data_IF_829921204660
#
_entry.id   IF_829921204660
#
_cell.length_a   1.000
_cell.length_b   1.000
_cell.length_c   1.000
_cell.angle_alpha   90.00
_cell.angle_beta   90.00
_cell.angle_gamma   90.00
#
_symmetry.space_group_name_H-M   'P 1'
#
loop_
_entity.id
_entity.type
_entity.pdbx_description
1 polymer ?
#
# COMPACT_ATOMS: atom_id res chain seq x y z
N UNK A 1 0.41 -13.43 -12.55
CA UNK A 1 -0.73 -12.88 -13.61
C UNK A 1 -0.11 -11.25 -13.14
N UNK A 2 -0.21 -10.49 -14.31
CA UNK A 2 -0.15 -9.36 -14.39
C UNK A 2 -1.54 -8.79 -13.72
N UNK A 3 -1.47 -7.64 -12.67
CA UNK A 3 -2.56 -6.85 -12.41
C UNK A 3 -2.46 -5.47 -12.24
N UNK A 4 -3.45 -4.74 -12.20
CA UNK A 4 -3.84 -3.31 -12.46
C UNK A 4 -3.63 -2.76 -10.60
N UNK A 5 -2.34 -2.15 -10.27
CA UNK A 5 -2.19 -1.60 -8.92
C UNK A 5 -3.80 -0.85 -8.53
N UNK A 6 -4.58 -0.14 -9.26
CA UNK A 6 -5.74 0.63 -8.56
C UNK A 6 -6.32 -0.78 -8.51
N UNK A 7 -6.90 -1.68 -8.46
CA UNK A 7 -7.52 -3.01 -8.86
C UNK A 7 -7.52 -3.72 -7.28
N UNK A 8 -6.46 -3.88 -7.02
CA UNK A 8 -5.68 -4.53 -6.08
C UNK A 8 -6.40 -4.32 -4.70
N UNK A 9 -6.95 -5.25 -3.68
CA UNK A 9 -7.49 -5.54 -2.46
C UNK A 9 -6.98 -6.34 -1.95
N UNK A 10 -7.75 -6.28 -0.73
CA UNK A 10 -7.57 -7.59 0.84
C UNK A 10 -5.78 -8.03 0.08
N UNK A 11 -6.16 -9.28 0.70
CA UNK A 11 -4.53 -10.43 0.23
C UNK A 11 -3.57 -10.12 -0.84
N UNK A 12 -4.24 -9.80 -1.93
CA UNK A 12 -3.49 -9.47 -3.06
C UNK A 12 -3.07 -8.05 -3.08
N UNK A 13 -3.33 -7.04 -2.46
CA UNK A 13 -2.60 -5.30 -2.02
C UNK A 13 -1.67 -6.38 -1.45
N UNK A 14 -2.38 -7.22 -0.13
CA UNK A 14 -0.54 -6.65 1.21
C UNK A 14 0.66 -7.82 0.63
N UNK A 15 -0.06 -8.59 -0.31
CA UNK A 15 1.11 -9.43 -1.22
C UNK A 15 1.58 -8.53 -2.31
N UNK A 16 1.47 -7.68 -3.19
CA UNK A 16 1.95 -6.35 -3.47
C UNK A 16 2.87 -5.40 -2.88
N UNK A 17 2.34 -5.35 -1.58
CA UNK A 17 3.59 -4.31 -0.73
C UNK A 17 4.48 -5.03 -0.22
N UNK A 18 4.35 -6.55 -0.11
CA UNK A 18 5.38 -7.18 0.41
C UNK A 18 6.64 -7.56 -0.67
N UNK A 19 5.94 -7.38 -1.95
CA UNK A 19 6.85 -7.28 -3.02
C UNK A 19 7.42 -5.84 -3.13
N UNK A 20 6.80 -5.04 -3.02
CA UNK A 20 7.28 -3.54 -3.05
C UNK A 20 8.52 -3.65 -2.06
N UNK A 21 8.36 -3.68 -0.40
CA UNK A 21 9.25 -3.68 0.05
C UNK A 21 10.33 -5.12 0.05
N UNK A 22 10.60 -5.62 -0.82
CA UNK A 22 11.07 -6.53 -1.04
C UNK A 22 11.03 -8.34 0.08
N UNK A 23 10.05 -7.97 0.85
CA UNK A 23 9.69 -9.38 1.40
C UNK A 23 9.55 -10.35 0.90
N UNK A 24 9.95 -11.70 1.40
CA UNK A 24 9.84 -12.83 0.81
C UNK A 24 8.23 -13.04 1.61
N UNK A 25 7.58 -13.42 1.07
CA UNK A 25 6.08 -14.06 1.42
C UNK A 25 5.66 -15.30 1.16
N UNK A 26 4.95 -16.26 1.83
CA UNK A 26 4.45 -17.06 1.74
C UNK A 26 3.01 -17.01 1.81
N UNK A 27 2.77 -17.96 0.57
CA UNK A 27 0.83 -18.04 0.40
C UNK A 27 0.43 -19.40 0.80
N UNK A 28 -0.73 -18.96 1.89
CA UNK A 28 -1.28 -19.55 2.90
C UNK A 28 -2.24 -19.58 3.18
N UNK A 29 -3.38 -20.42 3.40
CA UNK A 29 -4.68 -20.60 3.83
C UNK A 29 -5.31 -19.77 4.40
N UNK A 30 -5.95 -18.56 3.91
CA UNK A 30 -6.43 -17.18 4.77
C UNK A 30 -5.83 -16.09 3.96
N UNK A 31 -4.64 -16.43 3.39
CA UNK A 31 -3.54 -14.75 3.24
C UNK A 31 -2.26 -15.21 2.63
N UNK A 32 -1.62 -14.01 3.34
CA UNK A 32 -0.02 -14.19 3.15
C UNK A 32 0.64 -14.19 4.30
N UNK A 33 1.69 -14.66 4.57
CA UNK A 33 2.36 -14.23 5.76
C UNK A 33 4.07 -13.91 5.39
N UNK A 34 4.46 -12.73 5.80
CA UNK A 34 5.54 -11.74 5.41
C UNK A 34 6.38 -12.74 6.31
N UNK A 35 8.16 -12.83 5.81
CA UNK A 35 8.95 -13.60 6.60
C UNK A 35 10.22 -12.01 6.90
N UNK A 36 10.27 -11.74 7.90
CA UNK A 36 11.66 -10.59 7.81
C UNK A 36 13.02 -11.09 7.72
N UNK A 37 13.91 -10.78 6.64
CA UNK A 37 15.30 -10.94 7.05
C UNK A 37 16.12 -11.01 8.35
N UNK A 38 15.65 -10.37 9.37
CA UNK A 38 15.93 -10.81 10.73
C UNK A 38 15.34 -12.07 11.32
N UNK A 39 14.41 -12.64 10.89
CA UNK A 39 13.68 -13.38 11.35
C UNK A 39 14.13 -14.91 10.85
N UNK A 40 15.89 -14.97 11.33
CA UNK A 40 16.28 -16.19 11.45
C UNK A 40 15.80 -16.76 13.14
N UNK A 41 15.10 -15.78 14.00
CA UNK A 41 14.53 -16.22 14.91
C UNK A 41 12.75 -16.59 14.89
N UNK A 42 12.30 -17.57 15.54
CA UNK A 42 11.04 -17.66 15.18
C UNK A 42 10.36 -17.91 14.25
N UNK A 43 10.32 -19.47 13.61
CA UNK A 43 9.00 -19.90 13.00
C UNK A 43 8.21 -20.41 13.27
N UNK A 44 7.96 -19.75 14.49
CA UNK A 44 6.76 -20.19 15.44
C UNK A 44 5.51 -18.51 15.77
N UNK A 45 5.92 -17.66 14.83
CA UNK A 45 5.52 -16.09 14.78
C UNK A 45 5.65 -15.76 13.60
N UNK A 46 4.77 -16.08 12.24
CA UNK A 46 4.57 -15.77 11.38
C UNK A 46 3.24 -15.16 11.37
N UNK A 47 3.33 -13.16 11.60
CA UNK A 47 2.68 -12.62 11.54
C UNK A 47 1.62 -12.40 10.17
N UNK A 48 0.34 -12.25 10.18
CA UNK A 48 -0.49 -12.13 9.24
C UNK A 48 0.16 -10.55 8.56
N UNK A 49 0.74 -10.62 7.46
CA UNK A 49 0.69 -9.49 6.79
C UNK A 49 0.05 -8.79 6.11
N UNK A 50 -0.43 -7.62 6.68
CA UNK A 50 -2.08 -7.15 6.43
C UNK A 50 -1.70 -5.65 6.33
N UNK A 51 -0.71 -4.80 5.31
CA UNK A 51 -0.65 -3.35 5.46
C UNK A 51 -2.11 -2.71 4.78
N UNK A 52 -2.90 -2.86 4.17
CA UNK A 52 -4.10 -2.86 3.45
C UNK A 52 -5.04 -2.39 4.57
N UNK A 53 -5.15 -3.22 6.04
CA UNK A 53 -6.36 -3.37 6.77
C UNK A 53 -5.77 -3.20 8.54
N UNK A 54 -4.48 -3.41 8.21
CA UNK A 54 -3.81 -2.71 9.78
C UNK A 54 -2.69 -1.92 9.72
N UNK A 55 -3.60 -0.72 10.74
CA UNK A 55 -2.35 0.35 11.12
C UNK A 55 -1.59 0.17 11.21
N UNK A 56 -0.98 -0.84 12.59
CA UNK A 56 0.19 -0.98 13.12
C UNK A 56 1.37 -1.42 11.98
N UNK A 57 0.57 -2.15 10.87
CA UNK A 57 1.87 -2.18 9.68
C UNK A 57 2.10 -0.69 8.63
N UNK A 58 0.52 -0.69 8.00
CA UNK A 58 0.58 0.43 7.37
C UNK A 58 1.08 1.48 7.58
N UNK A 59 0.53 2.12 8.56
CA UNK A 59 1.19 4.04 9.52
C UNK A 59 2.83 3.60 9.35
N UNK A 60 3.41 3.23 9.16
CA UNK A 60 4.70 3.45 9.35
C UNK A 60 5.37 3.09 8.00
N UNK A 61 4.87 2.64 7.17
CA UNK A 61 5.13 2.87 5.94
C UNK A 61 4.79 4.11 4.84
N UNK A 62 3.42 4.56 5.38
CA UNK A 62 2.90 6.17 4.99
C UNK A 62 3.96 7.17 5.68
N UNK A 63 4.43 6.75 6.66
CA UNK A 63 5.49 7.93 7.15
C UNK A 63 7.01 7.70 6.65
N UNK A 64 7.08 6.56 6.67
CA UNK A 64 8.70 6.09 5.64
C UNK A 64 8.29 6.84 4.51
N UNK A 65 7.80 7.01 3.69
CA UNK A 65 7.42 6.73 2.29
C UNK A 65 6.89 8.30 1.51
N UNK A 66 6.62 9.46 3.03
CA UNK A 66 5.79 10.28 3.01
C UNK A 66 4.78 10.64 2.05
N UNK A 67 3.86 9.71 2.26
CA UNK A 67 2.60 9.34 1.73
C UNK A 67 1.29 10.42 1.69
N UNK A 68 1.25 11.59 1.55
CA UNK A 68 -0.18 12.01 1.43
C UNK A 68 -1.29 12.09 1.56
N UNK A 69 -2.26 11.87 2.31
CA UNK A 69 -3.71 11.03 2.27
C UNK A 69 -4.13 12.53 2.35
N UNK A 70 -5.70 12.49 1.07
CA UNK A 70 -6.60 13.50 0.92
C UNK A 70 -7.79 12.43 1.22
N UNK A 71 -8.29 12.93 2.75
CA UNK A 71 -9.96 12.30 2.35
C UNK A 71 -11.25 13.11 1.82
N UNK A 72 -12.01 11.62 1.35
CA UNK A 72 -12.81 12.03 0.78
C UNK A 72 -13.89 13.31 1.37
N UNK A 73 -13.96 14.56 0.97
CA UNK A 73 -14.23 15.54 1.31
C UNK A 73 -15.85 15.67 1.10
N UNK A 74 -16.99 15.97 1.96
CA UNK A 74 -18.17 15.93 2.13
C UNK A 74 -19.36 15.30 1.31
N UNK A 75 -18.54 14.14 0.46
CA UNK A 75 -19.43 13.24 0.11
C UNK A 75 -19.09 11.97 0.05
N UNK A 76 -19.52 10.98 0.56
CA UNK A 76 -19.20 9.33 1.18
C UNK A 76 -19.11 8.73 -0.08
N UNK A 77 -19.43 9.26 -0.86
CA UNK A 77 -19.52 8.12 -2.72
C UNK A 77 -17.98 8.60 -3.29
N UNK A 78 -17.31 9.58 -2.66
CA UNK A 78 -15.84 9.87 -2.86
C UNK A 78 -14.93 8.57 -2.53
N UNK A 79 -13.86 8.89 -3.10
CA UNK A 79 -12.68 7.53 -2.11
C UNK A 79 -12.08 8.37 -1.60
N UNK A 80 -10.82 7.97 -0.82
CA UNK A 80 -9.45 8.21 -0.20
C UNK A 80 -8.59 8.37 -1.51
N UNK A 81 -7.47 9.47 -1.37
CA UNK A 81 -6.23 9.58 -2.84
C UNK A 81 -5.07 9.74 -1.65
N UNK A 82 -4.41 8.86 -2.37
CA UNK A 82 -2.75 9.22 -1.85
C UNK A 82 -1.89 9.05 -2.96
N UNK A 83 -0.93 9.81 -2.46
CA UNK A 83 0.35 10.16 -3.86
C UNK A 83 1.21 10.44 -2.83
N UNK A 84 2.82 10.92 -3.49
CA UNK A 84 3.52 10.66 -2.79
C UNK A 84 4.52 11.98 -3.77
N UNK A 85 5.57 12.92 -2.96
CA UNK A 85 6.05 14.22 -3.87
C UNK A 85 5.01 15.16 -3.82
N UNK A 86 3.97 15.54 -2.76
CA UNK A 86 3.23 15.84 -2.62
C UNK A 86 3.67 17.45 -2.51
N UNK A 87 2.85 18.52 -3.99
CA UNK A 87 3.27 19.72 -3.67
C UNK A 87 2.66 20.88 -4.57
N UNK A 88 2.49 22.42 -4.43
CA UNK A 88 1.89 22.89 -4.57
C UNK A 88 2.21 23.97 -5.84
N UNK A 89 1.86 23.62 -6.90
CA UNK A 89 2.36 23.80 -8.05
C UNK A 89 1.97 26.01 -8.27
N UNK A 90 2.80 26.15 -9.12
CA UNK A 90 2.85 27.85 -9.35
C UNK A 90 1.18 28.49 -9.65
N UNK A 91 0.37 26.99 -9.81
CA UNK A 91 -0.94 26.91 -10.05
C UNK A 91 -1.88 27.28 -8.86
N UNK A 92 -1.19 27.05 -7.69
CA UNK A 92 -1.85 26.79 -6.28
C UNK A 92 -3.30 25.93 -6.58
N UNK A 93 -2.54 24.69 -7.08
CA UNK A 93 -3.07 23.03 -7.49
C UNK A 93 -2.22 21.84 -6.48
N UNK A 94 -2.40 21.26 -6.14
CA UNK A 94 -2.03 20.19 -5.51
C UNK A 94 -1.74 19.31 -6.45
N UNK A 95 -0.20 18.93 -6.57
CA UNK A 95 0.09 17.97 -7.55
C UNK A 95 1.30 16.90 -7.01
N UNK A 96 0.19 15.29 -7.24
CA UNK A 96 1.09 14.33 -6.51
C UNK A 96 1.49 13.18 -7.48
N UNK A 97 2.50 12.31 -7.34
CA UNK A 97 2.83 11.47 -7.98
C UNK A 97 2.51 10.06 -7.58
N UNK A 98 2.34 8.99 -8.55
CA UNK A 98 1.81 7.87 -8.17
C UNK A 98 0.17 7.57 -7.71
N UNK A 99 -0.42 8.79 -7.84
CA UNK A 99 -1.70 9.17 -7.51
C UNK A 99 -2.79 7.57 -7.37
N UNK A 100 -3.17 7.03 -6.15
CA UNK A 100 -4.03 6.05 -6.46
C UNK A 100 -5.51 6.24 -5.36
N UNK A 101 -6.58 5.61 -5.55
CA UNK A 101 -7.52 5.78 -5.09
C UNK A 101 -7.77 4.47 -4.17
N UNK A 102 -8.73 4.77 -3.28
CA UNK A 102 -8.79 3.82 -2.02
C UNK A 102 -10.12 3.56 -1.39
N UNK A 103 -10.84 2.41 -1.09
CA UNK A 103 -12.41 3.21 -0.02
C UNK A 103 -12.13 3.11 1.28
N UNK A 104 -10.28 3.30 1.53
CA UNK A 104 -10.02 3.10 3.10
C UNK A 104 -8.49 3.98 2.68
N UNK A 105 -8.19 4.86 3.72
CA UNK A 105 -6.97 5.51 3.46
C UNK A 105 -5.72 4.53 3.28
N UNK A 106 -5.89 3.65 4.46
CA UNK A 106 -4.82 2.52 3.90
C UNK A 106 -4.94 1.53 2.25
N UNK A 107 -5.61 1.48 2.11
CA UNK A 107 -6.35 0.85 1.05
C UNK A 107 -5.17 2.03 -0.12
N UNK A 108 -6.01 2.99 0.15
CA UNK A 108 -5.29 4.35 -1.21
C UNK A 108 -3.62 4.21 -0.82
N UNK A 109 -3.09 4.40 0.47
CA UNK A 109 -1.58 4.34 0.97
C UNK A 109 -1.21 3.27 0.36
N UNK A 110 -1.35 2.08 0.52
CA UNK A 110 -0.74 1.13 -0.01
C UNK A 110 -1.03 1.09 -1.60
N UNK A 111 -1.77 1.10 -2.39
CA UNK A 111 -1.84 1.27 -3.96
C UNK A 111 -0.87 2.03 -4.36
N UNK A 112 -0.50 3.30 -3.64
CA UNK A 112 0.16 4.08 -3.86
C UNK A 112 1.73 4.13 -3.99
N UNK A 113 1.78 3.20 -2.59
CA UNK A 113 3.43 2.28 -2.21
C UNK A 113 3.26 1.54 -3.52
N UNK A 114 2.47 0.52 -3.51
CA UNK A 114 3.03 -0.15 -4.57
C UNK A 114 3.13 0.52 -6.37
N UNK A 115 2.79 1.35 -6.38
CA UNK A 115 2.58 2.64 -7.85
C UNK A 115 3.98 2.93 -8.00
N UNK A 116 4.23 3.42 -7.16
CA UNK A 116 5.96 4.18 -6.80
C UNK A 116 7.37 3.52 -6.71
N UNK A 117 7.06 2.32 -5.98
CA UNK A 117 8.01 1.30 -6.66
C UNK A 117 8.06 -0.04 -7.36
N UNK A 118 7.16 -0.29 -7.73
CA UNK A 118 6.36 -1.04 -8.97
C UNK A 118 5.97 -0.96 -10.36
N UNK A 119 5.32 0.49 -10.44
CA UNK A 119 4.74 0.52 -11.52
C UNK A 119 3.15 0.77 -10.95
N UNK A 120 2.25 1.35 -12.43
CA UNK A 120 0.82 1.15 -12.84
C UNK A 120 0.23 -0.47 -12.45
N UNK A 121 1.27 -1.54 -13.36
CA UNK A 121 1.08 -2.94 -13.11
C UNK A 121 2.10 -3.64 -12.38
N UNK A 122 1.49 -4.97 -11.10
CA UNK A 122 2.36 -5.59 -11.03
C UNK A 122 2.13 -7.44 -11.08
N UNK A 123 3.24 -7.63 -11.35
CA UNK A 123 2.98 -9.64 -11.72
C UNK A 123 3.32 -10.25 -10.60
N UNK A 124 2.35 -10.70 -9.89
CA UNK A 124 1.94 -11.17 -8.80
C UNK A 124 1.73 -12.90 -8.97
#
# INVERSE_FOLDING_TARGET
MKHKTSELSGSLLDAAVAKAECIEVAQCRGGYLAYAESARIHAYSAKQYSPSTDWAQGGPLIEREEISLICPLFDSRLKWIAGVNASVSSREALEMDHQQEGETALIAAMRCFVASKLGDEVDL
#
